data_IF_789130078908
#
_entry.id   IF_789130078908
#
_cell.length_a   1.000
_cell.length_b   1.000
_cell.length_c   1.000
_cell.angle_alpha   90.00
_cell.angle_beta   90.00
_cell.angle_gamma   90.00
#
_symmetry.space_group_name_H-M   'P 1'
#
loop_
_entity.id
_entity.type
_entity.pdbx_description
1 polymer ?
#
# COMPACT_ATOMS: atom_id res chain seq x y z
N UNK A 1 -9.77 -1.90 -15.52
CA UNK A 1 -9.22 -2.08 -14.09
C UNK A 1 -10.00 -2.29 -12.96
N UNK A 2 -11.66 -1.75 -12.89
CA UNK A 2 -12.08 -2.27 -11.95
C UNK A 2 -13.26 -3.47 -11.73
N UNK A 3 -13.69 -3.54 -12.81
CA UNK A 3 -14.32 -4.99 -13.01
C UNK A 3 -13.33 -5.73 -13.01
N UNK A 4 -11.94 -6.26 -13.52
CA UNK A 4 -11.24 -7.16 -13.19
C UNK A 4 -11.10 -7.32 -11.65
N UNK A 5 -10.61 -6.60 -10.91
CA UNK A 5 -10.74 -5.94 -9.56
C UNK A 5 -11.63 -6.65 -8.57
N UNK A 6 -13.39 -6.36 -9.44
CA UNK A 6 -14.58 -7.29 -8.46
C UNK A 6 -14.56 -8.39 -8.48
N UNK A 7 -14.34 -8.77 -9.85
CA UNK A 7 -14.39 -10.26 -10.45
C UNK A 7 -13.53 -11.37 -9.30
N UNK A 8 -12.29 -10.75 -9.40
CA UNK A 8 -11.57 -11.43 -8.95
C UNK A 8 -11.48 -11.59 -6.85
N UNK A 9 -11.98 -10.70 -6.64
CA UNK A 9 -12.23 -10.03 -5.14
C UNK A 9 -14.01 -11.17 -4.81
N UNK A 10 -14.66 -11.15 -5.42
CA UNK A 10 -15.66 -11.95 -5.92
C UNK A 10 -14.91 -13.57 -5.84
N UNK A 11 -14.41 -13.92 -6.40
CA UNK A 11 -13.76 -15.02 -6.60
C UNK A 11 -13.16 -15.30 -5.63
N UNK A 12 -12.78 -14.58 -5.22
CA UNK A 12 -11.61 -15.31 -3.65
C UNK A 12 -12.65 -15.12 -2.68
N UNK A 13 -13.51 -14.37 -1.99
CA UNK A 13 -14.65 -14.57 -0.91
C UNK A 13 -15.32 -15.69 -1.19
N UNK A 14 -15.60 -16.32 -2.57
CA UNK A 14 -16.97 -16.87 -2.88
C UNK A 14 -15.91 -18.03 -2.03
N UNK A 15 -14.98 -18.56 -2.44
CA UNK A 15 -13.99 -19.78 -2.08
C UNK A 15 -13.64 -19.73 -0.81
N UNK A 16 -13.76 -18.48 0.23
CA UNK A 16 -13.43 -19.02 0.82
C UNK A 16 -14.83 -19.38 1.57
N UNK A 17 -16.34 -19.26 1.03
CA UNK A 17 -17.35 -19.11 1.48
C UNK A 17 -17.80 -20.61 1.38
N UNK A 18 -17.11 -21.42 0.28
CA UNK A 18 -16.67 -23.03 -0.06
C UNK A 18 -16.47 -23.26 0.96
N UNK A 19 -15.32 -23.06 1.49
CA UNK A 19 -14.62 -23.50 2.54
C UNK A 19 -15.39 -23.86 3.77
N UNK A 20 -16.54 -22.87 4.49
CA UNK A 20 -17.09 -22.70 5.47
C UNK A 20 -18.04 -23.73 5.22
N UNK A 21 -18.95 -23.27 4.04
CA UNK A 21 -20.00 -25.05 3.74
C UNK A 21 -19.22 -26.35 3.98
N UNK A 22 -18.14 -26.53 2.75
CA UNK A 22 -17.68 -27.66 3.48
C UNK A 22 -17.60 -28.05 4.71
N UNK A 23 -17.40 -27.60 5.69
CA UNK A 23 -16.95 -27.48 6.89
C UNK A 23 -18.43 -27.70 7.90
N UNK A 24 -19.43 -27.08 6.85
CA UNK A 24 -20.95 -27.13 7.80
C UNK A 24 -21.37 -28.73 7.00
N UNK A 25 -20.92 -28.95 6.00
CA UNK A 25 -21.60 -30.29 5.43
C UNK A 25 -20.37 -31.55 6.30
N UNK A 26 -19.44 -31.65 6.72
CA UNK A 26 -18.77 -32.66 7.96
C UNK A 26 -19.35 -32.71 8.97
N UNK A 27 -19.75 -31.73 9.88
CA UNK A 27 -20.64 -30.95 10.53
C UNK A 27 -22.10 -31.58 10.26
N UNK A 28 -22.77 -31.47 9.49
CA UNK A 28 -24.15 -32.14 9.10
C UNK A 28 -23.78 -34.03 8.90
N UNK A 29 -23.09 -34.47 8.78
CA UNK A 29 -22.43 -36.15 8.10
C UNK A 29 -22.07 -36.43 9.49
N UNK A 30 -21.04 -35.63 10.66
CA UNK A 30 -21.41 -36.17 11.65
C UNK A 30 -22.31 -36.48 12.92
N UNK A 31 -23.56 -36.20 12.68
CA UNK A 31 -24.58 -36.36 13.97
C UNK A 31 -25.99 -35.44 13.25
N UNK A 32 -27.11 -35.85 13.52
CA UNK A 32 -28.25 -35.00 13.23
C UNK A 32 -28.83 -34.65 14.27
N UNK A 33 -28.12 -34.02 15.58
CA UNK A 33 -28.45 -33.65 16.54
C UNK A 33 -28.88 -32.53 16.53
N UNK A 34 -29.66 -31.69 17.80
CA UNK A 34 -29.52 -30.27 17.38
C UNK A 34 -29.00 -29.41 17.89
N UNK A 35 -27.63 -29.64 18.47
CA UNK A 35 -26.54 -28.91 18.96
C UNK A 35 -26.00 -28.84 17.18
N UNK A 36 -25.38 -29.88 16.39
CA UNK A 36 -25.28 -29.97 15.35
C UNK A 36 -25.50 -28.90 14.48
N UNK A 37 -26.89 -28.85 14.17
CA UNK A 37 -27.57 -27.87 13.55
C UNK A 37 -27.24 -26.25 14.14
N UNK A 38 -27.25 -25.86 15.04
CA UNK A 38 -26.76 -24.54 16.00
C UNK A 38 -25.45 -24.31 14.85
N UNK A 39 -24.22 -25.55 15.06
CA UNK A 39 -23.16 -25.31 14.87
C UNK A 39 -22.85 -24.71 13.55
N UNK A 40 -23.96 -25.63 12.59
CA UNK A 40 -23.83 -25.58 11.21
C UNK A 40 -24.20 -23.76 11.09
N UNK A 41 -24.96 -23.56 11.50
CA UNK A 41 -26.12 -22.14 11.39
C UNK A 41 -24.44 -20.71 11.59
N UNK A 42 -24.05 -21.72 12.71
CA UNK A 42 -22.82 -20.63 13.34
C UNK A 42 -21.59 -20.76 12.39
N UNK A 43 -21.28 -21.55 12.01
CA UNK A 43 -20.31 -21.56 11.21
C UNK A 43 -20.63 -21.21 9.87
N UNK A 44 -21.97 -21.43 9.44
CA UNK A 44 -22.18 -20.28 8.08
C UNK A 44 -22.44 -18.68 7.91
N UNK A 45 -22.68 -18.60 9.15
CA UNK A 45 -22.89 -16.97 9.47
C UNK A 45 -21.54 -16.80 9.55
N UNK A 46 -20.80 -17.27 10.74
CA UNK A 46 -19.31 -16.50 10.21
C UNK A 46 -18.87 -16.49 9.09
N UNK A 47 -18.62 -18.00 8.28
CA UNK A 47 -18.31 -17.63 6.90
C UNK A 47 -18.90 -16.59 6.13
N UNK A 48 -20.05 -16.20 6.42
CA UNK A 48 -20.68 -14.93 5.58
C UNK A 48 -19.85 -13.68 5.54
N UNK A 49 -20.08 -13.35 7.48
CA UNK A 49 -19.29 -12.37 7.63
C UNK A 49 -17.31 -12.24 7.25
N UNK A 50 -17.02 -12.96 7.34
CA UNK A 50 -15.77 -12.82 6.96
C UNK A 50 -15.47 -13.30 5.32
N UNK A 51 -16.23 -13.30 4.68
CA UNK A 51 -16.29 -14.08 2.90
C UNK A 51 -16.62 -12.54 2.59
N UNK A 52 -17.89 -11.72 3.32
CA UNK A 52 -17.81 -10.16 3.17
C UNK A 52 -17.09 -9.24 3.60
N UNK A 53 -16.02 -9.73 4.91
CA UNK A 53 -15.06 -8.78 5.11
C UNK A 53 -13.75 -8.92 3.96
N UNK A 54 -13.54 -9.84 3.75
CA UNK A 54 -12.01 -10.52 2.44
C UNK A 54 -12.43 -9.40 1.56
N UNK A 55 -14.30 -9.53 0.67
CA UNK A 55 -13.89 -8.81 -0.54
C UNK A 55 -14.17 -7.51 -0.23
N UNK A 56 -14.85 -6.79 0.71
CA UNK A 56 -14.30 -5.65 1.16
C UNK A 56 -13.15 -5.21 0.90
N UNK A 57 -12.19 -5.84 1.82
CA UNK A 57 -10.64 -5.40 1.92
C UNK A 57 -10.22 -5.91 0.49
N UNK A 58 -10.53 -6.78 -0.31
CA UNK A 58 -9.96 -7.21 -1.83
C UNK A 58 -10.09 -5.63 -2.87
N UNK A 59 -11.98 -5.70 -2.85
CA UNK A 59 -12.26 -4.38 -3.35
C UNK A 59 -11.64 -2.99 -3.16
N UNK A 60 -11.46 -2.80 -2.13
CA UNK A 60 -10.50 -1.27 -1.87
C UNK A 60 -9.19 -1.48 -1.28
N UNK A 61 -8.56 -2.31 -1.40
CA UNK A 61 -6.96 -2.83 -1.28
C UNK A 61 -6.32 -3.15 -2.64
N UNK A 62 -7.46 -3.94 -3.67
CA UNK A 62 -6.78 -4.68 -5.12
C UNK A 62 -5.94 -5.80 -4.35
N UNK A 63 -6.94 -6.76 -5.17
CA UNK A 63 -6.01 -8.48 -4.41
C UNK A 63 -4.50 -8.84 -4.62
N UNK A 64 -3.40 -8.21 -5.43
CA UNK A 64 -2.40 -8.30 -5.13
C UNK A 64 -2.23 -8.02 -3.97
N UNK A 65 -2.11 -6.53 -3.63
CA UNK A 65 -1.96 -6.04 -1.72
C UNK A 65 -2.45 -6.86 -1.10
N UNK A 66 -3.49 -7.54 -1.00
CA UNK A 66 -3.90 -8.63 -0.13
C UNK A 66 -3.02 -9.75 -0.22
N UNK A 67 -2.93 -9.88 -1.40
CA UNK A 67 -1.99 -11.42 -1.36
C UNK A 67 -0.19 -10.84 -0.96
N UNK A 68 0.15 -9.92 -1.60
CA UNK A 68 1.48 -9.56 -1.11
C UNK A 68 1.47 -9.11 0.41
N UNK A 69 0.61 -8.94 1.19
CA UNK A 69 0.19 -8.11 2.44
C UNK A 69 1.53 -8.53 3.72
N UNK A 70 1.75 -10.37 3.35
CA UNK A 70 2.78 -10.63 3.92
C UNK A 70 4.25 -9.71 3.50
N UNK A 71 4.37 -9.55 2.69
CA UNK A 71 6.01 -8.80 2.31
C UNK A 71 5.76 -7.43 2.54
N UNK A 72 4.37 -7.39 2.87
CA UNK A 72 4.20 -5.43 3.54
C UNK A 72 4.06 -5.23 4.70
N UNK A 73 3.91 -6.29 5.57
CA UNK A 73 4.35 -6.50 7.24
C UNK A 73 5.07 -5.37 7.74
N UNK A 74 4.42 -4.46 9.14
CA UNK A 74 5.22 -4.18 10.20
C UNK A 74 6.48 -4.98 10.62
N UNK A 75 6.07 -6.06 10.44
CA UNK A 75 7.47 -7.09 11.28
C UNK A 75 8.46 -7.36 10.42
N UNK A 76 8.11 -7.26 8.87
CA UNK A 76 9.03 -7.39 8.16
C UNK A 76 9.93 -5.96 8.09
N UNK A 77 9.54 -5.32 8.39
CA UNK A 77 10.69 -3.60 8.54
C UNK A 77 11.54 -3.97 9.48
N UNK A 78 11.31 -4.27 10.35
CA UNK A 78 12.54 -4.51 11.88
C UNK A 78 13.41 -5.46 11.34
N UNK A 79 13.08 -6.42 10.29
CA UNK A 79 14.38 -7.65 10.13
C UNK A 79 15.57 -6.88 9.16
N UNK A 80 16.51 -6.63 9.99
CA UNK A 80 17.66 -6.88 8.65
C UNK A 80 17.75 -7.19 7.67
N UNK A 81 17.42 -6.58 6.20
CA UNK A 81 17.87 -7.80 5.17
C UNK A 81 19.15 -8.31 4.93
N UNK A 82 18.73 -10.13 4.88
CA UNK A 82 20.58 -10.40 4.42
C UNK A 82 21.06 -10.19 3.15
N UNK A 83 22.18 -10.23 3.27
CA UNK A 83 23.16 -9.86 2.11
C UNK A 83 22.76 -11.00 0.62
N UNK A 84 21.54 -12.01 0.99
CA UNK A 84 20.96 -12.97 -0.01
C UNK A 84 19.78 -12.46 -0.29
N UNK A 85 18.84 -11.38 0.28
CA UNK A 85 17.83 -11.10 0.08
C UNK A 85 17.13 -10.07 -1.19
N UNK A 86 18.46 -9.73 -1.40
CA UNK A 86 18.35 -9.10 -2.81
C UNK A 86 17.60 -7.45 -2.37
N UNK A 87 17.60 -7.24 -0.88
CA UNK A 87 17.14 -6.12 -0.32
C UNK A 87 18.17 -4.99 0.30
N UNK A 88 18.02 -4.14 -0.66
CA UNK A 88 19.17 -2.95 -0.26
C UNK A 88 18.71 -2.25 1.07
N UNK A 89 19.26 -1.85 2.21
CA UNK A 89 18.93 -0.96 3.03
C UNK A 89 19.68 -0.13 2.87
N UNK A 90 19.55 1.23 2.36
CA UNK A 90 20.06 2.20 1.90
C UNK A 90 19.87 3.89 3.16
N UNK A 91 20.30 4.89 3.10
CA UNK A 91 20.05 6.35 3.63
C UNK A 91 20.01 7.04 2.11
N UNK A 92 19.09 7.99 2.38
CA UNK A 92 18.78 8.78 2.14
C UNK A 92 20.03 9.66 0.82
N UNK A 93 21.18 9.75 0.94
CA UNK A 93 22.49 9.92 0.34
C UNK A 93 22.80 8.86 -0.57
N UNK A 94 22.90 7.73 0.01
CA UNK A 94 23.05 6.54 -0.66
C UNK A 94 21.99 6.28 -1.81
N UNK A 95 21.10 6.40 -1.65
CA UNK A 95 19.81 6.39 -2.82
C UNK A 95 19.75 7.30 -3.96
N UNK A 96 20.36 8.38 -3.56
CA UNK A 96 21.02 9.80 -4.49
C UNK A 96 21.82 9.21 -4.93
N UNK A 97 22.80 8.95 -4.57
CA UNK A 97 24.34 7.97 -5.59
C UNK A 97 23.80 7.09 -5.97
N UNK A 98 23.01 6.44 -6.23
CA UNK A 98 23.12 5.08 -6.57
C UNK A 98 22.35 5.42 -8.14
N UNK A 99 21.14 5.90 -7.72
CA UNK A 99 20.16 6.91 -8.97
C UNK A 99 21.13 7.42 -9.64
N UNK A 100 21.41 8.41 -9.26
CA UNK A 100 22.91 9.64 -10.19
C UNK A 100 23.65 8.62 -11.19
N UNK A 101 24.72 7.80 -9.98
CA UNK A 101 25.57 6.54 -10.91
C UNK A 101 25.04 5.71 -11.77
N UNK A 102 23.54 5.67 -12.41
CA UNK A 102 22.89 4.68 -12.95
C UNK A 102 23.11 3.25 -12.81
N UNK A 103 23.12 2.81 -11.38
CA UNK A 103 23.38 1.70 -11.01
C UNK A 103 22.43 1.02 -10.16
N UNK A 104 21.16 1.82 -10.41
CA UNK A 104 19.47 1.24 -10.08
C UNK A 104 18.98 1.68 -11.39
N UNK A 105 18.05 1.07 -11.93
CA UNK A 105 16.62 1.16 -12.82
C UNK A 105 15.89 0.99 -12.22
N UNK A 106 14.85 1.77 -12.17
CA UNK A 106 13.42 1.85 -11.85
C UNK A 106 12.72 1.63 -12.55
N UNK A 107 11.36 0.35 -12.98
CA UNK A 107 10.66 0.26 -13.34
C UNK A 107 10.11 1.62 -14.41
N UNK A 108 10.02 1.74 -14.97
CA UNK A 108 9.39 2.89 -15.92
C UNK A 108 7.94 3.08 -15.77
N UNK A 109 6.60 2.10 -15.26
CA UNK A 109 6.09 2.27 -14.50
C UNK A 109 5.60 1.71 -13.38
N UNK A 110 6.15 3.04 -12.62
CA UNK A 110 6.03 2.60 -10.88
C UNK A 110 4.66 3.19 -10.39
N UNK A 111 3.40 2.60 -9.67
CA UNK A 111 2.73 2.93 -8.90
C UNK A 111 3.19 3.49 -7.74
N UNK A 112 2.16 4.20 -7.07
CA UNK A 112 2.47 4.82 -6.15
C UNK A 112 1.35 4.74 -4.56
N UNK A 113 2.12 4.19 -3.53
CA UNK A 113 1.03 4.47 -2.71
C UNK A 113 1.97 5.37 -1.06
N UNK A 114 1.08 6.05 -0.92
CA UNK A 114 1.63 7.17 0.17
C UNK A 114 0.72 6.33 2.04
N UNK A 115 1.50 5.98 2.60
CA UNK A 115 0.63 5.50 4.22
C UNK A 115 -0.75 4.49 3.85
N UNK A 116 -0.59 3.73 2.36
CA UNK A 116 -1.69 2.78 1.80
C UNK A 116 -3.04 3.46 1.07
N UNK A 117 -2.82 5.18 0.50
CA UNK A 117 -3.47 5.78 0.06
C UNK A 117 -2.84 5.25 -1.23
N UNK A 118 -3.57 4.66 -2.42
CA UNK A 118 -3.32 4.93 -3.71
C UNK A 118 -4.43 5.22 -4.26
N UNK A 119 -5.64 5.95 -3.86
CA UNK A 119 -6.68 6.55 -4.78
C UNK A 119 -6.68 8.07 -4.71
N UNK A 120 -5.58 8.86 -4.15
CA UNK A 120 -5.11 9.83 -3.63
C UNK A 120 -5.08 10.60 -5.24
N UNK A 121 -5.15 12.20 -5.37
CA UNK A 121 -5.00 12.53 -6.99
C UNK A 121 -3.88 12.03 -7.53
N UNK A 122 -4.15 11.68 -9.00
CA UNK A 122 -3.27 10.87 -9.34
C UNK A 122 -2.21 9.38 -8.98
N UNK A 123 -2.35 9.46 -7.75
CA UNK A 123 -1.80 8.22 -7.39
C UNK A 123 -1.71 6.63 -8.18
N UNK A 124 -2.85 6.60 -8.49
CA UNK A 124 -3.42 5.97 -9.18
C UNK A 124 -2.86 5.28 -10.77
N UNK A 125 -1.84 6.38 -11.00
CA UNK A 125 -1.60 7.13 -12.42
C UNK A 125 -0.32 6.21 -12.29
N UNK A 126 0.71 5.68 -13.90
CA UNK A 126 1.75 5.14 -13.52
C UNK A 126 2.73 6.32 -13.89
N UNK A 127 3.51 5.81 -12.57
CA UNK A 127 4.72 7.68 -12.81
C UNK A 127 6.45 7.08 -12.88
N UNK A 128 6.87 7.40 -13.96
CA UNK A 128 8.43 7.35 -14.20
C UNK A 128 9.06 8.02 -13.30
N UNK A 129 10.09 7.76 -12.42
CA UNK A 129 11.00 8.63 -11.10
C UNK A 129 11.98 9.46 -12.62
N UNK A 130 12.34 10.70 -12.40
CA UNK A 130 12.95 11.92 -13.52
C UNK A 130 14.41 12.01 -12.65
N UNK A 131 14.30 12.30 -11.35
CA UNK A 131 15.04 12.70 -10.60
C UNK A 131 15.25 12.61 -9.30
N UNK A 132 16.11 12.23 -8.35
CA UNK A 132 15.87 12.04 -6.72
C UNK A 132 16.72 13.12 -6.31
N UNK A 133 16.37 14.18 -5.25
CA UNK A 133 17.58 14.39 -5.02
C UNK A 133 17.37 14.71 -2.89
N UNK A 134 18.15 14.92 -2.46
CA UNK A 134 18.27 15.17 -0.75
C UNK A 134 18.97 16.44 -0.27
N UNK A 135 18.08 17.01 0.24
CA UNK A 135 18.51 18.15 1.40
C UNK A 135 19.17 17.91 2.80
N UNK A 136 20.10 17.49 3.04
CA UNK A 136 20.61 17.15 3.99
C UNK A 136 20.06 18.01 5.03
N UNK A 137 20.31 19.53 4.99
CA UNK A 137 19.95 20.47 5.89
C UNK A 137 18.84 20.12 6.86
N UNK A 138 17.24 20.15 5.57
CA UNK A 138 16.25 20.25 5.97
C UNK A 138 15.26 18.66 5.99
N UNK A 139 16.73 17.73 6.11
CA UNK A 139 16.23 16.79 6.08
C UNK A 139 15.09 15.68 4.78
N UNK A 140 14.93 16.37 3.89
CA UNK A 140 14.13 16.51 3.04
C UNK A 140 14.49 15.41 1.59
N UNK A 141 13.79 14.41 1.24
CA UNK A 141 13.62 13.72 -0.26
C UNK A 141 12.98 14.06 -0.95
N UNK A 142 13.30 14.62 -2.09
CA UNK A 142 12.54 14.72 -3.05
C UNK A 142 12.70 13.77 -4.38
N UNK A 143 11.72 13.59 -4.66
CA UNK A 143 11.71 12.81 -6.21
C UNK A 143 10.32 13.52 -7.20
N UNK A 144 10.95 13.55 -8.32
CA UNK A 144 10.67 14.07 -8.98
C UNK A 144 10.15 12.76 -10.42
N UNK A 145 8.83 13.26 -10.67
CA UNK A 145 8.68 12.61 -12.28
C UNK A 145 8.39 12.80 -13.13
N UNK A 146 8.12 11.80 -14.44
CA UNK A 146 8.49 12.98 -15.40
C UNK A 146 7.35 13.60 -16.26
N UNK A 147 6.31 13.74 -15.43
CA UNK A 147 4.71 13.84 -15.49
C UNK A 147 4.58 15.25 -14.92
N UNK A 148 5.53 15.70 -14.23
CA UNK A 148 5.92 17.01 -13.75
C UNK A 148 4.98 17.09 -12.08
N UNK A 149 4.55 15.71 -11.43
CA UNK A 149 4.58 15.73 -10.07
C UNK A 149 5.89 15.45 -9.35
N UNK A 150 5.80 15.72 -7.98
CA UNK A 150 6.78 15.78 -7.18
C UNK A 150 5.97 15.42 -5.80
N UNK A 151 7.12 14.22 -5.27
CA UNK A 151 7.06 13.23 -3.89
C UNK A 151 8.69 14.44 -2.52
N UNK A 152 7.52 15.08 -1.98
CA UNK A 152 8.65 15.81 -0.91
C UNK A 152 8.55 14.88 0.14
N UNK A 153 9.15 14.15 0.73
CA UNK A 153 9.15 13.02 2.13
C UNK A 153 10.56 13.69 2.91
N UNK A 154 9.90 14.20 3.77
CA UNK A 154 10.38 14.70 5.20
C UNK A 154 10.76 14.12 6.56
N UNK A 155 12.27 13.85 7.08
CA UNK A 155 12.62 12.72 7.69
C UNK A 155 12.25 11.22 7.26
N UNK A 156 12.86 10.96 6.09
CA UNK A 156 12.57 9.90 6.25
C UNK A 156 13.55 8.97 6.68
N UNK A 157 12.97 7.88 7.14
CA UNK A 157 13.33 6.80 7.99
C UNK A 157 13.71 5.44 7.35
N UNK A 158 14.50 4.75 7.36
CA UNK A 158 14.92 3.47 6.91
C UNK A 158 14.41 3.18 5.18
N UNK A 159 15.47 3.24 4.71
CA UNK A 159 14.70 3.50 2.83
C UNK A 159 15.05 1.62 2.53
N UNK A 160 14.23 1.27 1.76
CA UNK A 160 14.31 -0.21 1.27
C UNK A 160 14.20 -0.20 0.04
N UNK A 161 15.22 -0.84 -1.15
CA UNK A 161 15.14 -0.63 -2.19
C UNK A 161 15.38 -2.43 -2.76
N UNK A 162 14.74 -2.77 -3.66
CA UNK A 162 14.94 -4.14 -4.31
C UNK A 162 14.45 -3.70 -5.71
N UNK A 163 15.02 -4.65 -6.48
CA UNK A 163 14.57 -4.75 -8.14
C UNK A 163 13.01 -4.08 -8.21
N UNK A 164 12.06 -4.14 -7.74
CA UNK A 164 10.59 -4.18 -8.51
C UNK A 164 10.20 -2.94 -7.09
N UNK A 165 10.89 -2.47 -6.26
CA UNK A 165 10.08 -1.99 -5.53
C UNK A 165 11.09 -0.72 -4.74
N UNK A 166 10.85 0.76 -4.15
CA UNK A 166 11.08 1.53 -2.99
C UNK A 166 10.66 1.62 -2.03
N UNK A 167 10.70 1.61 -0.94
CA UNK A 167 10.10 1.97 0.06
C UNK A 167 11.00 2.51 1.23
N UNK A 168 9.45 3.67 1.41
CA UNK A 168 10.36 4.26 2.94
C UNK A 168 9.46 3.88 3.67
N UNK A 169 10.23 3.69 4.83
CA UNK A 169 8.98 3.12 5.92
C UNK A 169 8.19 3.70 7.10
N UNK A 170 9.51 5.19 7.23
CA UNK A 170 8.37 5.86 8.26
C UNK A 170 9.35 7.23 7.86
N UNK A 171 8.48 8.34 7.90
CA UNK A 171 8.51 9.31 7.57
C UNK A 171 7.53 10.64 8.40
N UNK A 172 8.08 11.58 8.43
CA UNK A 172 7.31 12.79 9.13
C UNK A 172 5.76 13.30 8.65
N UNK A 173 6.30 13.53 7.29
CA UNK A 173 5.88 14.32 6.58
C UNK A 173 5.83 13.57 5.04
N UNK A 174 4.79 13.66 3.77
CA UNK A 174 4.61 13.27 2.51
C UNK A 174 4.09 14.54 2.04
N UNK A 175 4.76 15.34 0.80
CA UNK A 175 3.65 16.25 0.08
C UNK A 175 4.12 15.41 -0.84
N UNK A 176 2.40 15.34 -1.58
CA UNK A 176 2.88 15.53 -2.91
C UNK A 176 2.15 16.84 -3.61
N UNK A 177 2.64 16.97 -4.61
CA UNK A 177 2.24 18.15 -5.85
C UNK A 177 2.43 17.38 -6.74
N UNK A 178 1.18 18.30 -7.63
CA UNK A 178 1.13 18.02 -9.01
C UNK A 178 1.09 19.69 -9.31
N UNK A 179 1.73 19.02 -10.40
CA UNK A 179 1.01 20.94 -11.40
C UNK A 179 0.07 20.58 -12.76
N UNK A 180 -0.66 21.61 -12.65
CA UNK A 180 -1.56 21.40 -13.57
C UNK A 180 -1.52 22.07 -14.91
N UNK A 181 -1.90 21.98 -15.97
CA UNK A 181 -1.92 22.70 -16.95
C UNK A 181 -2.16 24.32 -16.89
N UNK A 182 -2.56 24.59 -15.85
CA UNK A 182 -2.74 26.09 -15.55
C UNK A 182 -1.92 27.02 -14.39
N UNK A 183 -0.39 26.13 -14.46
CA UNK A 183 0.54 26.94 -13.80
C UNK A 183 -0.03 26.56 -12.33
N UNK A 184 -1.06 26.30 -11.65
CA UNK A 184 -1.41 26.01 -10.09
C UNK A 184 -0.26 25.03 -10.11
N UNK A 185 -0.20 24.77 -8.62
CA UNK A 185 0.25 23.98 -8.32
C UNK A 185 -0.78 23.05 -6.99
N UNK A 186 -1.53 22.18 -7.51
CA UNK A 186 -1.83 21.16 -6.49
C UNK A 186 -1.23 20.22 -5.20
N UNK A 187 -1.30 20.67 -3.97
CA UNK A 187 -0.44 20.53 -2.87
C UNK A 187 -1.83 19.18 -1.75
N UNK A 188 -0.64 18.03 -1.43
CA UNK A 188 -1.58 16.88 -0.39
C UNK A 188 -0.58 16.84 0.23
N UNK A 189 -0.64 17.38 1.48
CA UNK A 189 0.16 16.77 2.73
C UNK A 189 -0.38 16.00 3.12
N UNK A 190 0.30 14.76 3.81
CA UNK A 190 0.33 13.78 4.56
C UNK A 190 1.19 13.63 6.04
N UNK A 191 0.58 14.10 6.68
CA UNK A 191 1.33 14.27 8.21
C UNK A 191 0.97 13.08 9.24
N UNK A 192 2.78 12.20 10.05
CA UNK A 192 1.86 11.23 10.76
C UNK A 192 2.15 11.99 12.05
N UNK A 193 1.52 12.49 12.71
CA UNK A 193 1.30 12.93 14.11
C UNK A 193 1.57 11.88 15.26
N UNK A 194 1.84 10.02 14.80
CA UNK A 194 2.27 9.28 15.63
C UNK A 194 1.06 8.32 16.19
N UNK A 195 -0.16 9.21 16.03
CA UNK A 195 -1.01 8.42 16.54
C UNK A 195 -2.67 8.16 15.67
N UNK A 196 -2.14 9.29 14.25
CA UNK A 196 -2.96 9.06 13.04
C UNK A 196 -1.95 9.74 11.90
N UNK A 197 -2.67 9.60 10.93
CA UNK A 197 -2.70 10.52 9.67
C UNK A 197 -3.24 11.49 9.21
N UNK A 198 -3.19 13.01 9.41
CA UNK A 198 -3.62 13.70 8.91
C UNK A 198 -3.22 14.45 7.58
N UNK A 199 -4.18 14.17 6.81
CA UNK A 199 -4.34 15.15 5.21
C UNK A 199 -4.84 16.56 5.44
N UNK A 200 -3.92 16.91 4.36
CA UNK A 200 -4.46 18.77 4.09
C UNK A 200 -4.03 18.72 2.44
N UNK A 201 -5.07 19.66 2.24
CA UNK A 201 -5.02 19.84 0.92
C UNK A 201 -4.98 21.72 0.53
N UNK A 202 -4.12 22.20 -0.15
CA UNK A 202 -4.67 23.54 -1.03
C UNK A 202 -5.95 23.39 -2.25
N UNK A 203 -6.43 22.13 -2.27
CA UNK A 203 -7.74 22.58 -2.96
C UNK A 203 -8.99 21.52 -2.48
N UNK A 204 -10.22 21.96 -3.49
CA UNK A 204 -11.11 21.27 -2.29
C UNK A 204 -11.43 19.85 -2.52
N UNK A 205 -10.26 18.99 -2.30
CA UNK A 205 -10.13 17.97 -2.25
C UNK A 205 -10.83 17.27 -0.79
N UNK A 206 -11.84 16.63 -0.76
CA UNK A 206 -12.02 15.71 0.31
C UNK A 206 -11.40 14.23 0.65
N UNK A 207 -10.46 14.05 1.84
CA UNK A 207 -10.12 12.81 1.72
C UNK A 207 -11.06 11.99 1.60
N UNK A 208 -10.79 10.36 1.34
CA UNK A 208 -11.97 9.10 0.99
C UNK A 208 -12.33 8.72 1.84
N UNK A 209 -12.35 7.96 2.23
CA UNK A 209 -12.67 7.44 3.46
C UNK A 209 -11.47 6.03 3.70
N UNK A 210 -10.01 6.32 3.97
CA UNK A 210 -8.82 5.75 4.19
C UNK A 210 -8.57 4.73 5.40
N UNK A 211 -8.34 3.48 4.29
CA UNK A 211 -7.73 2.31 5.34
C UNK A 211 -6.20 3.00 5.80
N UNK A 212 -6.19 3.89 6.59
CA UNK A 212 -4.72 4.23 6.99
C UNK A 212 -4.45 4.10 8.29
N UNK A 213 -2.92 2.77 8.30
CA UNK A 213 -2.49 2.77 9.55
C UNK A 213 -1.15 3.75 9.63
N UNK A 214 -0.81 3.95 11.08
CA UNK A 214 0.46 4.21 11.10
C UNK A 214 1.22 3.44 11.31
N UNK A 215 1.00 1.82 11.21
CA UNK A 215 2.19 0.78 11.03
C UNK A 215 2.06 0.67 9.20
N UNK A 216 1.76 1.39 8.22
CA UNK A 216 1.74 1.18 7.20
C UNK A 216 3.13 2.18 6.81
N UNK A 217 3.35 1.58 5.19
CA UNK A 217 5.07 2.40 5.17
C UNK A 217 4.63 3.58 4.52
N UNK A 218 5.20 4.83 4.75
CA UNK A 218 5.13 5.69 4.35
C UNK A 218 5.00 6.13 2.87
N UNK A 219 5.84 5.40 2.50
CA UNK A 219 5.56 5.42 0.47
C UNK A 219 6.24 3.88 0.07
N UNK A 220 5.42 3.53 -0.83
CA UNK A 220 5.86 2.18 -1.72
C UNK A 220 5.37 3.27 -3.34
N UNK A 221 6.29 3.03 -3.72
CA UNK A 221 7.00 2.71 -5.47
C UNK A 221 6.91 1.69 -5.76
N UNK A 222 6.08 1.01 -6.74
CA UNK A 222 6.32 -0.75 -7.03
C UNK A 222 5.63 -0.32 -8.46
N UNK A 223 6.81 -0.98 -9.48
CA UNK A 223 6.47 -1.43 -10.79
C UNK A 223 7.10 -2.74 -11.49
#
# INVERSE_FOLDING_TARGET
>A
MKIFKFIFAFLQAAFLMFGFVAIAVIIYLEGKSAIHFIGIVVVLLVGFIVSRFLFNLMRRRGVLAVMTGTNASYDVDDLNPSSASGVLKLDPIALVKLFQEHKIKFPQDTSISIWGDWQGRKLDERHQISSIAYDKKNNLLIILFKDKCLIKIRKPTLILLASSYLKIVKAKEIVWEISNKSSSIHTYSYLNTGKKIKTQSNTNWKPHKMDIGIGMHALYLQG
#
